data_IF_756583375836
#
_entry.id   IF_756583375836
#
_cell.length_a   1.000
_cell.length_b   1.000
_cell.length_c   1.000
_cell.angle_alpha   90.00
_cell.angle_beta   90.00
_cell.angle_gamma   90.00
#
_symmetry.space_group_name_H-M   'P 1'
#
loop_
_entity.id
_entity.type
_entity.pdbx_description
1 polymer ?
#
# COMPACT_ATOMS: atom_id res chain seq x y z
N UNK A 1 -6.34 25.01 -10.90
CA UNK A 1 -6.34 23.32 -11.27
C UNK A 1 -7.37 23.18 -10.39
N UNK A 2 -8.67 22.58 -10.73
CA UNK A 2 -9.83 21.43 -10.02
C UNK A 2 -8.98 20.36 -9.61
N UNK A 3 -8.98 19.96 -8.12
CA UNK A 3 -8.24 18.76 -7.56
C UNK A 3 -9.35 18.10 -7.71
N UNK A 4 -9.27 16.72 -9.26
CA UNK A 4 -10.46 15.64 -9.43
C UNK A 4 -9.76 14.09 -9.17
N UNK A 5 -8.47 14.27 -8.93
CA UNK A 5 -7.68 13.05 -8.85
C UNK A 5 -8.45 11.79 -7.60
N UNK A 6 -8.41 11.29 -6.81
CA UNK A 6 -8.84 9.76 -6.09
C UNK A 6 -7.95 9.27 -5.54
N UNK A 7 -7.67 9.35 -4.64
CA UNK A 7 -7.37 8.51 -3.26
C UNK A 7 -8.18 7.17 -2.57
N UNK A 8 -7.70 6.09 -2.92
CA UNK A 8 -8.24 5.13 -2.14
C UNK A 8 -7.35 4.66 -1.20
N UNK A 9 -7.86 4.73 -0.23
CA UNK A 9 -6.68 3.91 1.25
C UNK A 9 -6.89 2.60 1.28
N UNK A 10 -6.69 1.65 1.02
CA UNK A 10 -6.28 0.34 1.69
C UNK A 10 -5.83 -0.22 2.91
N UNK A 11 -6.38 -0.96 3.93
CA UNK A 11 -6.06 -1.15 5.30
C UNK A 11 -6.47 -3.03 5.30
N UNK A 12 -5.96 -3.11 5.93
CA UNK A 12 -5.48 -4.76 6.54
C UNK A 12 -5.17 -4.78 7.82
N UNK A 13 -6.14 -4.78 8.57
CA UNK A 13 -6.06 -4.18 10.31
C UNK A 13 -5.32 -5.61 10.96
N UNK A 14 -5.85 -6.50 10.38
CA UNK A 14 -5.26 -7.68 10.85
C UNK A 14 -4.53 -8.89 10.05
N UNK A 15 -3.63 -7.56 9.40
CA UNK A 15 -2.57 -8.37 8.67
C UNK A 15 -1.39 -8.80 10.05
N UNK A 16 -0.21 -9.92 9.66
CA UNK A 16 0.62 -9.89 10.92
C UNK A 16 1.66 -9.15 10.28
N UNK A 17 2.49 -8.56 10.73
CA UNK A 17 3.99 -8.24 10.24
C UNK A 17 5.01 -8.20 11.06
N UNK A 18 5.95 -9.24 10.42
CA UNK A 18 7.27 -9.66 11.26
C UNK A 18 7.79 -8.67 12.49
N UNK A 19 8.78 -9.32 13.29
CA UNK A 19 8.86 -7.68 14.70
C UNK A 19 10.36 -7.32 13.42
N UNK A 20 10.35 -6.16 14.25
CA UNK A 20 11.66 -5.71 14.05
C UNK A 20 12.98 -6.09 14.29
N UNK A 21 12.86 -6.75 14.89
CA UNK A 21 14.56 -7.59 15.57
C UNK A 21 14.63 -6.66 16.49
N UNK A 22 14.19 -5.61 17.62
CA UNK A 22 14.16 -4.72 18.33
C UNK A 22 14.39 -5.52 19.57
N UNK A 23 15.06 -5.19 20.83
CA UNK A 23 15.56 -5.42 22.14
C UNK A 23 13.85 -6.03 22.88
N UNK A 24 12.83 -5.61 22.41
CA UNK A 24 12.29 -5.73 23.16
C UNK A 24 10.61 -6.59 22.43
N UNK A 25 11.21 -7.17 21.32
CA UNK A 25 10.41 -8.20 20.23
C UNK A 25 10.32 -9.79 21.07
N UNK A 26 11.12 -9.74 21.72
CA UNK A 26 11.06 -11.61 23.12
C UNK A 26 9.89 -11.14 24.05
N UNK A 27 9.67 -9.74 24.58
CA UNK A 27 8.36 -9.61 25.10
C UNK A 27 7.10 -9.08 24.96
N UNK A 28 7.15 -8.44 22.91
CA UNK A 28 6.18 -7.96 22.99
C UNK A 28 5.15 -9.03 21.84
N UNK A 29 6.16 -9.70 21.09
CA UNK A 29 5.87 -10.49 20.01
C UNK A 29 5.20 -11.73 20.28
N UNK A 30 3.93 -12.15 19.41
CA UNK A 30 4.10 -13.31 19.62
C UNK A 30 4.31 -14.12 18.16
N UNK A 31 5.50 -15.01 18.73
CA UNK A 31 6.21 -15.78 17.53
C UNK A 31 6.46 -15.09 16.71
N UNK A 32 7.61 -13.91 17.02
CA UNK A 32 8.63 -13.03 16.21
C UNK A 32 7.49 -12.04 15.14
N UNK A 33 6.32 -11.99 15.61
CA UNK A 33 5.49 -11.28 14.58
C UNK A 33 4.32 -10.25 15.79
N UNK A 34 3.64 -9.28 14.45
CA UNK A 34 2.73 -8.10 15.54
C UNK A 34 1.56 -8.31 14.50
N UNK A 35 0.17 -8.09 15.39
CA UNK A 35 -0.82 -7.68 14.46
C UNK A 35 -1.30 -6.21 14.57
N UNK A 36 -0.51 -6.12 13.66
CA UNK A 36 -0.86 -4.48 13.19
C UNK A 36 -1.12 -3.99 12.61
N UNK A 37 -1.40 -4.68 11.09
CA UNK A 37 -2.16 -4.42 9.85
C UNK A 37 -1.06 -4.09 9.42
N UNK A 38 -1.40 -3.78 7.79
CA UNK A 38 -0.65 -2.84 6.88
C UNK A 38 -1.58 -2.17 6.41
N UNK A 39 -1.15 -0.95 5.45
CA UNK A 39 -2.06 0.00 4.97
C UNK A 39 -1.27 0.19 3.67
N UNK A 40 -1.92 0.33 2.56
CA UNK A 40 -1.58 0.94 1.00
C UNK A 40 -2.46 2.31 0.65
N UNK A 41 -2.37 2.86 -0.50
CA UNK A 41 -3.01 3.58 -1.48
C UNK A 41 -3.03 2.86 -2.93
N UNK A 42 -4.21 3.76 -3.44
CA UNK A 42 -4.37 3.66 -4.57
C UNK A 42 -4.50 5.16 -5.22
N UNK A 43 -3.64 6.07 -5.81
CA UNK A 43 -3.57 6.70 -6.24
C UNK A 43 -4.31 6.90 -8.36
N UNK A 44 -5.71 7.50 -8.04
CA UNK A 44 -6.20 7.63 -9.19
C UNK A 44 -6.03 8.67 -9.75
N UNK A 45 -5.35 8.61 -11.13
CA UNK A 45 -4.97 10.16 -12.19
C UNK A 45 -6.65 10.37 -12.97
N UNK A 46 -7.59 11.54 -12.28
CA UNK A 46 -8.42 11.34 -13.34
C UNK A 46 -8.36 11.70 -14.87
N UNK A 47 -7.08 12.28 -15.36
CA UNK A 47 -6.92 12.64 -16.32
C UNK A 47 -6.81 11.46 -17.28
N UNK A 48 -5.93 10.89 -16.93
CA UNK A 48 -5.56 9.52 -17.87
C UNK A 48 -6.07 7.89 -17.50
N UNK A 49 -6.98 8.49 -16.41
CA UNK A 49 -7.86 7.13 -15.31
C UNK A 49 -6.79 5.81 -15.33
N UNK A 50 -5.74 5.93 -15.23
CA UNK A 50 -4.62 5.28 -14.32
C UNK A 50 -5.01 5.00 -12.80
N UNK A 51 -4.51 3.87 -12.47
CA UNK A 51 -4.35 3.35 -11.07
C UNK A 51 -3.10 2.87 -10.87
N UNK A 52 -2.57 3.61 -9.98
CA UNK A 52 -1.12 3.48 -9.58
C UNK A 52 -1.02 3.02 -7.25
N UNK A 53 -0.98 1.77 -7.27
CA UNK A 53 -0.66 1.56 -6.24
C UNK A 53 0.30 1.49 -5.52
N UNK A 54 0.63 1.85 -4.36
CA UNK A 54 1.37 2.12 -3.37
C UNK A 54 1.19 1.38 -2.29
N UNK A 55 2.60 0.99 -1.57
CA UNK A 55 2.76 0.28 -0.01
C UNK A 55 3.83 0.56 0.42
N UNK A 56 4.47 0.90 2.04
CA UNK A 56 5.51 1.08 2.48
C UNK A 56 5.41 -0.48 2.71
N UNK A 57 7.23 -0.95 2.78
CA UNK A 57 7.35 -1.93 4.06
C UNK A 57 8.74 -2.30 3.91
N UNK A 58 9.18 -3.66 4.33
CA UNK A 58 10.18 -4.03 4.42
C UNK A 58 10.86 -5.32 3.22
N UNK A 59 10.88 -4.58 2.01
CA UNK A 59 10.34 -5.11 0.49
C UNK A 59 11.78 -5.69 0.15
N UNK A 60 12.27 -6.67 0.53
CA UNK A 60 13.89 -6.55 0.02
C UNK A 60 15.06 -5.58 0.57
N UNK A 61 14.68 -4.91 1.78
CA UNK A 61 15.33 -4.30 2.20
C UNK A 61 16.23 -4.97 3.29
N UNK A 62 17.67 -4.25 3.68
CA UNK A 62 18.76 -4.30 4.99
C UNK A 62 17.86 -4.52 6.17
N UNK A 63 17.96 -4.63 7.34
CA UNK A 63 17.95 -4.84 8.34
C UNK A 63 17.56 -3.30 9.15
N UNK A 64 16.17 -2.81 9.42
CA UNK A 64 16.03 -1.13 9.94
C UNK A 64 16.01 -0.61 8.53
N UNK A 65 15.43 -1.16 7.46
CA UNK A 65 15.03 -0.33 6.26
C UNK A 65 13.76 -1.02 5.39
N UNK A 66 12.83 0.17 5.27
CA UNK A 66 12.01 0.21 4.53
C UNK A 66 11.64 0.73 3.15
N UNK A 67 11.23 0.28 2.39
CA UNK A 67 11.16 0.96 0.81
C UNK A 67 9.84 1.29 0.23
N UNK A 68 9.56 2.14 -0.52
CA UNK A 68 8.21 2.63 -1.11
C UNK A 68 8.00 0.99 -2.00
N UNK A 69 6.96 0.99 -2.37
CA UNK A 69 6.76 -0.13 -3.55
C UNK A 69 5.90 -0.10 -4.41
N UNK A 70 6.11 0.27 -6.04
CA UNK A 70 4.92 0.98 -6.81
C UNK A 70 5.56 0.32 -7.83
N UNK A 71 4.37 0.37 -9.31
CA UNK A 71 4.53 -0.68 -10.68
C UNK A 71 6.16 -0.46 -11.14
N UNK A 72 6.80 0.40 -10.99
CA UNK A 72 8.22 1.03 -11.28
C UNK A 72 8.93 0.04 -10.93
N UNK A 73 9.19 -0.01 -9.42
CA UNK A 73 9.90 -0.74 -8.72
C UNK A 73 9.27 -2.27 -9.25
N UNK A 74 8.48 -2.42 -8.76
CA UNK A 74 7.80 -4.03 -8.42
C UNK A 74 6.69 -4.09 -9.97
N UNK A 75 6.47 -4.27 -11.19
CA UNK A 75 6.03 -4.70 -11.94
C UNK A 75 4.58 -5.36 -11.56
N UNK A 76 4.82 -6.49 -11.19
CA UNK A 76 3.63 -7.52 -10.36
C UNK A 76 2.92 -6.91 -9.81
N UNK A 77 3.16 -5.57 -8.91
CA UNK A 77 1.96 -4.85 -8.48
C UNK A 77 0.88 -3.99 -9.18
N UNK A 78 1.30 -3.93 -10.71
CA UNK A 78 0.45 -2.72 -11.15
C UNK A 78 -0.82 -3.46 -11.54
N UNK A 79 -2.15 -1.87 -11.68
CA UNK A 79 -3.68 -2.41 -11.46
C UNK A 79 -3.59 -2.70 -12.63
N UNK A 80 -4.00 -3.66 -13.62
CA UNK A 80 -3.95 -3.59 -15.46
C UNK A 80 -5.57 -3.31 -15.65
N UNK A 81 -6.15 -2.38 -14.92
CA UNK A 81 -7.35 -1.91 -15.07
C UNK A 81 -7.39 -0.36 -14.96
N UNK A 82 -8.50 0.18 -16.11
CA UNK A 82 -8.25 1.96 -16.23
C UNK A 82 -9.89 2.26 -15.34
N UNK A 83 -9.77 3.35 -14.67
CA UNK A 83 -10.52 3.90 -13.68
C UNK A 83 -11.69 4.64 -14.65
N UNK A 84 -13.28 4.05 -14.34
CA UNK A 84 -14.25 4.11 -14.94
C UNK A 84 -14.72 5.76 -14.18
N UNK A 85 -15.11 7.15 -14.72
CA UNK A 85 -15.34 8.13 -13.80
C UNK A 85 -16.30 8.59 -14.48
N UNK A 86 -17.51 8.40 -13.66
CA UNK A 86 -18.55 9.48 -13.92
C UNK A 86 -19.10 10.06 -13.05
N UNK A 87 -19.86 11.30 -13.17
CA UNK A 87 -20.06 12.18 -11.97
C UNK A 87 -19.57 12.42 -10.54
N UNK A 88 -18.10 12.71 -11.07
CA UNK A 88 -17.09 12.71 -9.75
C UNK A 88 -17.09 11.61 -8.59
N UNK A 89 -17.35 9.97 -9.36
CA UNK A 89 -17.46 8.98 -9.11
C UNK A 89 -16.53 7.74 -9.82
N UNK A 90 -16.11 6.67 -9.42
CA UNK A 90 -15.53 5.92 -9.69
C UNK A 90 -16.66 4.65 -9.51
N UNK A 91 -16.96 4.11 -10.65
CA UNK A 91 -17.96 3.19 -11.26
C UNK A 91 -17.40 1.88 -11.54
N UNK A 92 -16.39 1.58 -11.32
CA UNK A 92 -15.65 -0.05 -11.67
C UNK A 92 -14.21 -0.62 -10.46
N UNK A 93 -14.96 0.09 -9.15
CA UNK A 93 -13.99 -0.01 -8.24
C UNK A 93 -15.49 -0.42 -6.65
#
# INVERSE_FOLDING_TARGET
>A
MINSDFIIVLAWPEGETTAAGAWYDPLFSTNGKYRVGHSALILINSENKELLYFDFGRYHTPTGFGRVRDKETDPDIGIPISAEIEDNRIKNI
#
